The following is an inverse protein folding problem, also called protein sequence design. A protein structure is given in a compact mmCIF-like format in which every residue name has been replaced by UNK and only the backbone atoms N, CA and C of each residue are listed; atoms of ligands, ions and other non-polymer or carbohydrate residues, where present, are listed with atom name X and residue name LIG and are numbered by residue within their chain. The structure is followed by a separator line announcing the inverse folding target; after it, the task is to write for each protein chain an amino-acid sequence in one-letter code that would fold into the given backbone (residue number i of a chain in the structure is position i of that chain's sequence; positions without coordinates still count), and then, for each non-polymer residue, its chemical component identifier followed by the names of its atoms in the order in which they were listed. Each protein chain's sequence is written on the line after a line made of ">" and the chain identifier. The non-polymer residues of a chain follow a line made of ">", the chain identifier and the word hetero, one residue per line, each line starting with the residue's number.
data_IF_746105515879
#
_entry.id   IF_746105515879
#
_cell.length_a   1.000
_cell.length_b   1.000
_cell.length_c   1.000
_cell.angle_alpha   90.00
_cell.angle_beta   90.00
_cell.angle_gamma   90.00
#
_symmetry.space_group_name_H-M   'P 1'
#
loop_
_entity.id
_entity.type
_entity.pdbx_description
1 polymer ?
#
# COMPACT_ATOMS: atom_id res chain seq x y z
N UNK A 1 -55.72 -50.09 3.48
CA UNK A 1 -53.95 -50.74 3.09
C UNK A 1 -53.44 -49.51 2.05
N UNK A 2 -52.92 -48.99 2.94
CA UNK A 2 -51.75 -47.79 2.11
C UNK A 2 -51.79 -46.71 1.30
N UNK A 3 -51.47 -45.65 2.21
CA UNK A 3 -50.35 -44.26 1.75
C UNK A 3 -50.62 -43.87 0.70
N UNK A 4 -50.32 -42.54 0.22
CA UNK A 4 -49.34 -41.69 0.52
C UNK A 4 -49.31 -40.07 1.22
N UNK A 5 -48.81 -40.04 1.64
CA UNK A 5 -48.58 -38.24 2.33
C UNK A 5 -47.58 -37.60 1.54
N UNK A 6 -48.32 -36.93 0.53
CA UNK A 6 -47.18 -35.63 -0.37
C UNK A 6 -46.71 -35.27 0.57
N UNK A 7 -45.33 -35.42 0.50
CA UNK A 7 -44.67 -34.34 0.82
C UNK A 7 -43.47 -33.63 -0.04
N UNK A 8 -44.36 -32.02 0.11
CA UNK A 8 -43.26 -31.53 -0.86
C UNK A 8 -42.02 -31.29 -0.32
N UNK A 9 -40.97 -31.73 -1.22
CA UNK A 9 -39.57 -31.08 -1.51
C UNK A 9 -38.97 -30.21 -1.88
N UNK A 10 -39.00 -28.96 -1.16
CA UNK A 10 -38.30 -27.55 -1.93
C UNK A 10 -37.11 -27.85 -1.64
N UNK A 11 -36.48 -28.16 -3.42
CA UNK A 11 -34.80 -28.15 -3.23
C UNK A 11 -34.60 -26.93 -3.14
N UNK A 12 -34.05 -26.42 -2.27
CA UNK A 12 -33.14 -24.93 -2.46
C UNK A 12 -31.93 -25.56 -3.31
N UNK A 13 -31.87 -25.11 -4.31
CA UNK A 13 -30.63 -24.69 -5.27
C UNK A 13 -29.88 -23.71 -4.54
N UNK A 14 -29.02 -24.16 -3.48
CA UNK A 14 -27.45 -23.35 -3.71
C UNK A 14 -26.61 -23.28 -4.80
N UNK A 15 -26.82 -21.74 -5.14
CA UNK A 15 -26.32 -21.18 -6.57
C UNK A 15 -24.75 -21.31 -5.02
N UNK A 16 -24.11 -21.91 -5.29
CA UNK A 16 -22.66 -21.40 -4.95
C UNK A 16 -22.16 -21.21 -6.10
N UNK A 17 -21.84 -19.53 -5.72
CA UNK A 17 -21.35 -19.08 -6.69
C UNK A 17 -20.04 -19.09 -6.41
N UNK A 18 -18.53 -20.18 -7.10
CA UNK A 18 -17.63 -20.18 -7.48
C UNK A 18 -17.20 -18.79 -8.02
N UNK A 19 -16.56 -18.16 -7.01
CA UNK A 19 -15.44 -17.33 -7.19
C UNK A 19 -14.44 -18.54 -7.82
N UNK A 20 -14.16 -18.65 -8.75
CA UNK A 20 -12.80 -18.70 -9.36
C UNK A 20 -11.63 -18.07 -9.00
N UNK A 21 -11.38 -18.77 -7.97
CA UNK A 21 -9.68 -18.35 -7.08
C UNK A 21 -9.20 -19.35 -8.32
N UNK A 22 -8.76 -18.82 -9.08
CA UNK A 22 -8.08 -19.34 -10.43
C UNK A 22 -6.73 -19.43 -9.28
N UNK A 23 -6.29 -20.96 -8.95
CA UNK A 23 -5.15 -21.49 -8.02
C UNK A 23 -4.06 -20.60 -8.61
N UNK A 24 -3.75 -19.32 -8.25
CA UNK A 24 -1.63 -19.33 -8.42
C UNK A 24 -1.23 -20.50 -8.73
N UNK A 25 -0.46 -21.05 -9.83
CA UNK A 25 0.25 -21.80 -9.83
C UNK A 25 1.20 -20.98 -9.46
N UNK A 26 2.31 -22.11 -8.52
CA UNK A 26 3.39 -22.00 -7.49
C UNK A 26 4.27 -21.48 -8.37
N UNK A 27 4.65 -21.81 -9.52
CA UNK A 27 5.68 -21.98 -10.87
C UNK A 27 5.36 -20.49 -11.86
N UNK A 28 4.38 -19.57 -11.80
CA UNK A 28 4.24 -18.64 -12.46
C UNK A 28 5.54 -17.37 -12.27
N UNK A 29 5.98 -17.20 -13.58
CA UNK A 29 7.16 -16.31 -13.80
C UNK A 29 6.54 -14.78 -12.92
N UNK A 30 7.30 -14.27 -11.90
CA UNK A 30 6.76 -12.88 -11.03
C UNK A 30 6.47 -11.42 -12.01
N UNK A 31 7.20 -11.49 -13.14
CA UNK A 31 6.66 -10.51 -14.40
C UNK A 31 5.30 -10.72 -14.42
N UNK A 32 4.92 -11.83 -14.76
CA UNK A 32 3.92 -12.35 -15.19
C UNK A 32 2.44 -12.28 -13.63
N UNK A 33 2.59 -12.73 -12.59
CA UNK A 33 1.91 -12.34 -11.38
C UNK A 33 1.90 -10.85 -10.84
N UNK A 34 3.04 -9.95 -11.76
CA UNK A 34 3.12 -8.38 -11.07
C UNK A 34 2.21 -7.67 -12.62
N UNK A 35 2.97 -8.24 -13.18
CA UNK A 35 1.61 -7.50 -14.41
C UNK A 35 -0.23 -7.77 -14.38
N UNK A 36 -0.47 -9.14 -13.88
CA UNK A 36 -1.63 -9.01 -13.99
C UNK A 36 -2.43 -8.26 -12.81
N UNK A 37 -1.19 -7.58 -11.43
CA UNK A 37 -1.57 -6.91 -10.49
C UNK A 37 -2.23 -5.27 -10.82
N UNK A 38 -0.72 -5.03 -11.47
CA UNK A 38 -1.33 -3.86 -12.59
C UNK A 38 -2.66 -3.53 -13.07
N UNK A 39 -3.23 -4.65 -14.03
CA UNK A 39 -4.51 -4.90 -14.64
C UNK A 39 -5.07 -5.02 -13.87
N UNK A 40 -5.03 -5.84 -12.87
CA UNK A 40 -6.81 -5.75 -12.30
C UNK A 40 -6.77 -4.41 -11.08
N UNK A 41 -5.71 -3.51 -10.43
CA UNK A 41 -5.66 -2.55 -10.07
C UNK A 41 -5.99 -1.01 -10.75
N UNK A 42 -5.61 -1.29 -12.24
CA UNK A 42 -6.44 -0.42 -12.88
C UNK A 42 -7.92 -0.06 -13.50
N UNK A 43 -8.46 -1.39 -12.93
CA UNK A 43 -10.33 -1.12 -12.37
C UNK A 43 -10.36 -0.47 -11.61
N UNK A 44 -11.32 0.22 -11.42
CA UNK A 44 -11.84 1.38 -10.91
C UNK A 44 -12.95 0.44 -9.85
N UNK A 45 -12.85 -0.66 -9.44
CA UNK A 45 -13.77 -1.43 -8.49
C UNK A 45 -13.90 -1.32 -7.32
N UNK A 46 -15.04 -0.46 -7.05
CA UNK A 46 -15.59 0.05 -5.80
C UNK A 46 -15.87 -1.32 -4.49
N UNK A 47 -15.97 -2.10 -5.18
CA UNK A 47 -16.37 -3.16 -4.02
C UNK A 47 -14.96 -3.76 -3.82
N UNK A 48 -13.83 -3.70 -3.99
CA UNK A 48 -12.45 -3.83 -2.98
C UNK A 48 -12.18 -2.53 -2.45
N UNK A 49 -12.78 -1.76 -1.56
CA UNK A 49 -12.74 -0.55 -0.62
C UNK A 49 -13.01 -1.52 0.41
N UNK A 50 -12.22 -0.93 1.64
CA UNK A 50 -11.92 -1.48 2.93
C UNK A 50 -12.13 -0.62 3.75
N UNK A 51 -12.38 -0.76 5.03
CA UNK A 51 -13.09 -0.13 6.05
C UNK A 51 -11.93 0.15 7.20
N UNK A 52 -10.45 -0.49 6.63
CA UNK A 52 -9.57 -0.75 7.83
C UNK A 52 -8.24 0.19 7.89
N UNK A 53 -8.19 1.06 6.59
CA UNK A 53 -7.25 1.96 6.60
C UNK A 53 -7.02 2.40 7.67
N UNK A 54 -5.05 2.36 8.42
CA UNK A 54 -4.98 3.04 9.44
C UNK A 54 -5.36 5.09 8.65
N UNK A 55 -5.43 5.70 10.03
CA UNK A 55 -5.80 6.86 9.96
C UNK A 55 -4.50 7.57 10.95
N UNK A 56 -3.87 9.34 10.44
CA UNK A 56 -2.82 9.67 10.76
C UNK A 56 -3.75 10.72 11.82
N UNK A 57 -4.29 9.96 13.07
CA UNK A 57 -5.01 10.70 14.47
C UNK A 57 -4.32 9.92 15.36
N UNK A 58 -3.96 11.18 16.86
CA UNK A 58 -3.85 11.05 17.62
C UNK A 58 -4.16 9.94 18.39
N UNK A 59 -5.68 9.23 18.35
CA UNK A 59 -5.98 7.70 18.47
C UNK A 59 -5.85 6.76 18.59
N UNK A 60 -4.77 6.65 16.94
CA UNK A 60 -4.43 5.29 16.22
C UNK A 60 -2.76 4.87 17.04
N UNK A 61 -2.70 3.97 18.04
CA UNK A 61 -2.02 3.42 18.99
C UNK A 61 -1.28 2.81 18.02
N UNK A 62 -0.98 2.15 16.60
CA UNK A 62 -0.08 1.84 15.71
C UNK A 62 0.71 3.06 15.30
N UNK A 63 0.56 4.53 15.38
CA UNK A 63 1.40 5.28 15.30
C UNK A 63 2.28 5.79 16.08
N UNK A 64 3.51 6.43 16.04
CA UNK A 64 4.27 6.88 16.94
C UNK A 64 4.20 8.94 16.81
N UNK A 65 4.21 9.18 17.70
CA UNK A 65 4.66 10.74 17.18
C UNK A 65 5.54 11.37 18.14
N UNK A 66 5.88 12.61 17.50
CA UNK A 66 6.98 13.39 18.37
C UNK A 66 6.50 15.18 18.15
N UNK A 67 6.87 15.59 18.72
CA UNK A 67 6.68 17.39 18.65
C UNK A 67 8.36 17.51 18.27
N UNK A 68 8.35 18.83 17.43
CA UNK A 68 9.94 18.78 16.76
C UNK A 68 9.34 20.56 16.54
N UNK A 69 10.34 21.02 17.14
CA UNK A 69 9.67 22.82 17.16
C UNK A 69 8.59 23.13 17.27
N UNK A 70 7.70 22.56 18.14
CA UNK A 70 6.10 23.16 18.05
C UNK A 70 5.30 22.61 17.19
N UNK A 71 5.96 21.73 16.51
CA UNK A 71 5.13 20.72 15.57
C UNK A 71 4.72 19.40 15.59
N UNK A 72 3.48 18.83 15.10
CA UNK A 72 3.63 17.70 15.37
C UNK A 72 4.15 16.84 13.77
N UNK A 73 4.93 15.55 14.35
CA UNK A 73 5.71 14.95 13.88
C UNK A 73 5.47 13.49 13.69
N UNK A 74 4.52 12.53 12.92
CA UNK A 74 4.41 11.32 12.89
C UNK A 74 5.44 10.39 11.74
N UNK A 75 5.97 9.37 12.34
CA UNK A 75 6.74 8.30 12.06
C UNK A 75 6.46 7.53 11.04
N UNK A 76 6.91 7.33 9.82
CA UNK A 76 6.66 6.90 8.63
C UNK A 76 7.61 6.05 7.96
N UNK A 77 7.76 5.49 7.47
CA UNK A 77 8.63 4.37 6.35
C UNK A 77 8.57 4.17 5.02
N UNK A 78 9.69 4.49 4.12
CA UNK A 78 9.76 4.73 2.87
C UNK A 78 10.81 3.27 2.56
N UNK A 79 11.02 2.97 1.64
CA UNK A 79 11.61 1.38 1.18
C UNK A 79 12.24 1.95 0.27
N UNK A 80 13.71 1.68 -0.24
CA UNK A 80 14.73 2.45 -1.31
C UNK A 80 16.27 1.98 -1.40
N UNK A 81 16.61 2.54 -2.15
CA UNK A 81 17.62 2.01 -2.88
C UNK A 81 19.05 2.99 -1.94
N UNK A 82 19.11 4.16 -1.74
CA UNK A 82 20.08 5.16 -1.21
C UNK A 82 20.19 5.23 0.30
N UNK A 83 20.70 4.68 1.03
CA UNK A 83 20.72 4.63 2.47
C UNK A 83 21.32 6.22 2.58
N UNK A 84 22.75 6.56 2.07
CA UNK A 84 23.34 7.92 2.41
C UNK A 84 22.36 9.44 2.27
N UNK A 85 21.38 9.49 1.40
CA UNK A 85 20.17 10.33 1.61
C UNK A 85 19.51 10.18 3.12
N UNK A 86 19.57 9.74 3.59
CA UNK A 86 18.99 9.72 4.86
C UNK A 86 19.96 9.30 6.01
N UNK A 87 20.83 9.96 6.06
CA UNK A 87 21.56 10.05 7.42
C UNK A 87 20.88 10.27 8.94
N UNK A 88 20.59 8.97 9.66
CA UNK A 88 20.11 9.25 10.91
C UNK A 88 20.55 9.94 11.84
N UNK A 89 19.65 10.91 12.68
CA UNK A 89 20.19 12.22 13.25
C UNK A 89 19.54 13.78 12.72
N UNK A 90 20.18 13.65 11.01
CA UNK A 90 19.81 14.50 10.10
C UNK A 90 18.65 15.24 10.28
N UNK A 91 18.27 16.54 9.99
CA UNK A 91 17.27 16.90 9.42
C UNK A 91 17.38 17.38 7.61
N UNK A 92 16.63 16.86 7.01
CA UNK A 92 17.08 16.92 5.59
C UNK A 92 15.53 17.17 4.95
N UNK A 93 15.55 17.68 3.71
CA UNK A 93 14.07 17.96 2.30
C UNK A 93 14.85 16.79 1.74
N UNK A 94 13.44 16.83 1.11
CA UNK A 94 13.00 15.28 0.56
C UNK A 94 12.92 16.26 -0.87
N UNK A 95 13.94 16.29 -1.71
CA UNK A 95 14.46 16.97 -2.56
C UNK A 95 14.02 16.45 -3.87
N UNK A 96 13.88 15.53 -3.77
CA UNK A 96 14.25 14.32 -5.23
C UNK A 96 12.72 14.32 -5.74
N UNK A 97 11.39 14.57 -5.10
CA UNK A 97 10.26 14.24 -5.59
C UNK A 97 9.09 14.02 -4.20
N UNK A 98 7.96 13.23 -4.74
CA UNK A 98 7.54 12.78 -3.40
C UNK A 98 7.86 11.86 -2.68
N UNK A 99 7.16 11.29 -1.71
CA UNK A 99 7.85 10.33 -1.13
C UNK A 99 6.41 9.22 -0.41
N UNK A 100 6.50 8.39 -1.25
CA UNK A 100 5.75 7.06 -1.00
C UNK A 100 6.08 6.95 0.43
N UNK A 101 5.02 6.89 1.60
CA UNK A 101 5.13 6.21 2.57
C UNK A 101 4.38 5.32 3.53
N UNK A 102 4.40 4.29 4.57
CA UNK A 102 3.92 3.60 5.41
C UNK A 102 3.91 3.54 6.48
N UNK A 103 3.09 3.35 7.72
CA UNK A 103 3.39 3.30 8.77
C UNK A 103 3.85 1.89 9.32
N UNK A 104 5.23 2.50 10.13
CA UNK A 104 6.33 1.20 10.20
C UNK A 104 6.14 0.23 11.14
N UNK A 105 5.29 0.84 12.25
CA UNK A 105 4.38 -0.56 13.39
C UNK A 105 3.47 -1.29 12.39
N UNK A 106 2.61 -0.75 11.22
CA UNK A 106 1.55 -1.21 10.61
C UNK A 106 2.00 -2.99 9.84
N UNK A 107 3.26 -2.05 9.23
CA UNK A 107 4.41 -3.25 8.10
C UNK A 107 4.80 -4.07 9.25
N UNK A 108 5.77 -3.73 10.36
CA UNK A 108 6.03 -5.00 11.33
C UNK A 108 4.66 -6.01 11.81
N UNK A 109 3.38 -5.45 12.35
CA UNK A 109 2.24 -5.96 12.46
C UNK A 109 2.10 -6.93 11.31
N UNK A 110 2.48 -6.88 9.82
CA UNK A 110 1.86 -7.31 8.58
C UNK A 110 2.39 -8.51 8.40
N UNK A 111 4.38 -8.10 8.59
CA UNK A 111 4.99 -9.22 8.14
C UNK A 111 5.38 -9.98 8.84
N UNK A 112 6.05 -8.70 10.18
CA UNK A 112 7.57 -9.58 11.27
C UNK A 112 7.45 -10.91 11.47
N UNK A 113 6.04 -11.58 11.80
CA UNK A 113 6.18 -12.95 12.60
C UNK A 113 5.72 -13.42 10.95
N UNK A 114 5.55 -13.62 9.98
CA UNK A 114 5.81 -14.29 9.03
C UNK A 114 7.35 -14.58 8.22
N UNK A 115 8.24 -13.78 8.86
CA UNK A 115 9.50 -14.18 7.97
C UNK A 115 10.58 -15.04 8.86
N UNK A 116 11.13 -16.12 8.24
CA UNK A 116 12.27 -16.90 8.65
C UNK A 116 13.79 -16.50 8.64
N UNK A 117 14.97 -16.67 8.60
CA UNK A 117 15.93 -16.79 8.45
C UNK A 117 15.87 -17.32 6.66
N UNK A 118 15.44 -18.08 6.28
CA UNK A 118 15.27 -18.13 4.76
C UNK A 118 13.95 -17.25 3.91
N UNK A 119 13.63 -16.69 4.47
CA UNK A 119 12.40 -15.87 3.52
C UNK A 119 13.47 -14.82 3.00
N UNK A 120 12.49 -14.38 1.34
CA UNK A 120 13.17 -12.96 0.92
C UNK A 120 12.38 -11.94 1.23
N UNK A 121 13.01 -11.26 2.09
CA UNK A 121 12.31 -10.05 2.53
C UNK A 121 12.24 -8.89 1.57
N UNK A 122 13.09 -9.11 0.59
CA UNK A 122 12.85 -7.91 -0.23
C UNK A 122 11.89 -8.31 -1.63
N UNK A 123 11.91 -9.60 -1.99
CA UNK A 123 10.72 -9.78 -2.64
C UNK A 123 9.32 -9.60 -1.77
N UNK A 124 9.33 -9.83 -0.61
CA UNK A 124 8.36 -10.22 0.31
C UNK A 124 7.65 -8.30 0.44
N UNK A 125 8.62 -7.82 0.43
CA UNK A 125 8.17 -6.16 1.11
C UNK A 125 7.82 -5.78 -0.39
N UNK A 126 8.37 -5.99 -1.73
CA UNK A 126 8.20 -5.02 -2.83
C UNK A 126 6.70 -5.62 -3.34
N UNK A 127 6.27 -6.96 -3.06
CA UNK A 127 4.96 -7.40 -3.28
C UNK A 127 4.29 -6.73 -2.31
N UNK A 128 4.35 -6.53 -0.99
CA UNK A 128 3.32 -5.66 0.09
C UNK A 128 3.10 -4.35 -0.19
N UNK A 129 4.25 -3.71 -1.00
CA UNK A 129 4.36 -2.09 -1.15
C UNK A 129 3.73 -2.20 -2.53
N UNK A 130 3.64 -2.90 -3.14
CA UNK A 130 3.14 -3.50 -5.08
C UNK A 130 4.03 -2.33 -6.01
N UNK A 131 5.41 -2.54 -5.38
CA UNK A 131 6.50 -2.49 -6.24
C UNK A 131 7.07 -3.66 -7.09
N UNK A 132 7.96 -3.39 -7.83
CA UNK A 132 8.16 -4.47 -9.48
C UNK A 132 9.20 -5.82 -8.55
N UNK A 133 9.02 -6.71 -8.77
CA UNK A 133 9.92 -7.93 -8.26
C UNK A 133 11.06 -7.68 -8.08
N UNK A 134 12.50 -6.57 -8.96
CA UNK A 134 13.03 -5.86 -9.00
C UNK A 134 13.36 -4.54 -8.82
N UNK A 135 13.43 -3.93 -8.04
CA UNK A 135 13.12 -2.44 -8.32
C UNK A 135 14.47 -1.96 -7.21
N UNK A 136 15.40 -2.92 -6.86
CA UNK A 136 16.99 -2.34 -6.44
C UNK A 136 16.72 -2.00 -5.15
N UNK A 137 15.81 -1.84 -4.30
CA UNK A 137 15.51 -1.20 -2.94
C UNK A 137 16.16 -2.36 -1.86
N UNK A 138 16.60 -2.25 -1.44
CA UNK A 138 17.07 -2.44 0.29
C UNK A 138 16.97 -2.53 1.44
N UNK A 139 16.36 -1.21 1.52
CA UNK A 139 16.92 -0.30 2.33
C UNK A 139 15.69 0.05 3.00
N UNK A 140 15.27 0.26 4.55
CA UNK A 140 14.01 1.05 5.11
C UNK A 140 14.92 2.24 5.84
N UNK A 141 14.20 3.66 5.44
CA UNK A 141 14.36 4.65 6.06
C UNK A 141 13.07 4.84 6.91
N UNK A 142 13.08 5.27 8.27
CA UNK A 142 12.10 5.71 9.26
C UNK A 142 12.49 7.07 9.57
N UNK A 143 11.52 7.78 9.06
CA UNK A 143 11.44 9.27 9.00
C UNK A 143 10.03 10.07 9.64
N UNK A 144 10.71 10.82 10.68
CA UNK A 144 9.30 11.91 11.23
C UNK A 144 9.05 13.24 10.17
N UNK A 145 7.77 12.55 10.11
CA UNK A 145 7.04 14.04 9.03
C UNK A 145 6.36 15.04 9.42
N UNK A 146 6.38 16.00 8.87
CA UNK A 146 5.01 16.67 9.63
C UNK A 146 3.47 16.08 8.82
N UNK A 147 2.89 15.77 9.68
CA UNK A 147 1.73 14.95 10.02
C UNK A 147 0.27 15.44 9.16
N UNK A 148 0.77 17.08 8.78
CA UNK A 148 -0.58 17.79 8.56
C UNK A 148 0.03 18.25 6.70
N UNK A 149 1.30 17.83 6.34
CA UNK A 149 1.62 17.49 5.10
C UNK A 149 1.10 16.49 4.24
N UNK A 150 0.97 15.10 5.00
CA UNK A 150 0.36 14.32 4.24
C UNK A 150 -0.91 14.30 3.46
N UNK A 151 -0.74 13.53 2.47
CA UNK A 151 -2.21 12.89 1.81
C UNK A 151 -2.21 11.69 1.43
N UNK A 152 -3.31 10.97 1.44
CA UNK A 152 -3.46 9.67 0.66
C UNK A 152 -3.53 9.87 -0.21
N UNK A 153 -3.12 8.87 -1.06
CA UNK A 153 -3.16 8.67 -2.37
C UNK A 153 -4.66 7.79 -3.00
N UNK A 154 -5.78 8.48 -2.92
CA UNK A 154 -6.78 7.51 -2.98
C UNK A 154 -7.39 8.76 -3.74
N UNK A 155 -9.05 8.62 -3.98
CA UNK A 155 -10.22 9.44 -4.30
C UNK A 155 -10.06 10.07 -3.10
N UNK A 156 -10.20 10.10 -1.96
CA UNK A 156 -10.02 11.18 -0.89
C UNK A 156 -8.70 11.26 -0.24
N UNK A 157 -8.37 12.52 -0.69
CA UNK A 157 -7.02 12.75 0.35
C UNK A 157 -6.77 12.59 1.67
N UNK A 158 -7.97 12.14 2.46
CA UNK A 158 -8.18 12.69 3.65
C UNK A 158 -7.41 11.77 4.68
N UNK A 159 -6.53 11.46 5.10
CA UNK A 159 -5.61 10.86 6.28
C UNK A 159 -5.86 10.67 7.35
N UNK A 160 -7.49 10.84 7.71
CA UNK A 160 -7.80 10.54 9.06
C UNK A 160 -9.47 9.76 8.76
N UNK A 161 -9.47 9.53 7.81
CA UNK A 161 -10.39 8.32 7.53
C UNK A 161 -10.02 6.99 7.08
N UNK A 162 -10.65 5.87 7.56
CA UNK A 162 -10.56 4.67 7.51
C UNK A 162 -11.02 3.78 6.39
N UNK A 163 -11.25 4.70 4.99
CA UNK A 163 -11.49 4.13 4.01
C UNK A 163 -11.71 5.50 3.01
N UNK A 164 -11.45 4.77 1.90
CA UNK A 164 -11.27 5.41 0.68
C UNK A 164 -11.77 4.93 -0.66
N UNK A 165 -12.24 5.50 -1.60
CA UNK A 165 -12.56 4.83 -2.86
C UNK A 165 -12.04 4.89 -3.93
N UNK A 166 -11.74 4.70 -5.02
CA UNK A 166 -10.96 4.71 -5.94
C UNK A 166 -11.63 5.68 -7.26
N UNK A 167 -11.99 6.74 -6.86
CA UNK A 167 -12.77 7.83 -7.41
C UNK A 167 -12.92 9.30 -6.33
N UNK A 168 -12.46 9.77 -7.30
CA UNK A 168 -12.12 11.58 -6.36
C UNK A 168 -13.43 11.71 -5.89
N UNK A 169 -13.64 11.78 -4.69
CA UNK A 169 -14.56 12.75 -3.43
C UNK A 169 -15.17 13.81 -3.86
N UNK A 170 -16.07 14.48 -3.86
CA UNK A 170 -16.53 15.58 -3.72
C UNK A 170 -15.79 17.00 -3.04
N UNK A 171 -15.50 17.88 -3.20
CA UNK A 171 -14.83 18.54 -2.83
C UNK A 171 -13.58 18.42 -2.69
N UNK A 172 -12.40 17.59 -3.56
CA UNK A 172 -11.37 17.86 -3.64
C UNK A 172 -10.67 18.92 -3.91
N UNK A 173 -9.47 19.06 -4.17
CA UNK A 173 -8.91 20.60 -4.60
C UNK A 173 -8.51 20.25 -5.98
N UNK A 174 -8.55 21.07 -6.36
CA UNK A 174 -8.30 21.17 -8.43
C UNK A 174 -6.82 20.68 -8.37
N UNK A 175 -6.02 21.29 -7.70
CA UNK A 175 -4.44 20.89 -7.47
C UNK A 175 -4.37 18.88 -7.37
N UNK A 176 -5.31 18.87 -6.43
CA UNK A 176 -5.36 17.11 -6.05
C UNK A 176 -5.81 16.59 -7.18
N UNK A 177 -6.46 17.01 -7.86
CA UNK A 177 -7.44 16.07 -9.05
C UNK A 177 -6.52 16.21 -9.72
N UNK A 178 -5.57 17.04 -10.29
CA UNK A 178 -4.63 17.25 -11.47
C UNK A 178 -3.71 16.24 -10.90
N UNK A 179 -2.80 16.42 -9.69
CA UNK A 179 -1.96 15.30 -9.26
C UNK A 179 -2.44 13.58 -9.14
N UNK A 180 -3.89 13.39 -8.90
CA UNK A 180 -4.75 11.94 -8.70
C UNK A 180 -4.91 11.74 -10.02
N UNK A 181 -5.07 12.59 -11.47
CA UNK A 181 -5.58 12.07 -13.15
C UNK A 181 -4.01 12.05 -13.52
N UNK A 182 -3.18 12.92 -13.30
CA UNK A 182 -1.30 12.53 -13.53
C UNK A 182 -1.08 11.25 -13.28
N UNK A 183 -0.95 10.65 -11.79
CA UNK A 183 -0.74 9.56 -11.27
C UNK A 183 -1.21 8.41 -11.79
N UNK A 184 -2.71 8.72 -12.04
CA UNK A 184 -3.06 7.19 -12.89
C UNK A 184 -2.39 7.36 -14.17
N UNK A 185 -1.88 8.52 -15.29
CA UNK A 185 -1.41 8.65 -16.39
C UNK A 185 0.17 7.93 -16.32
N UNK A 186 0.65 8.18 -14.74
CA UNK A 186 1.95 7.71 -14.35
C UNK A 186 1.97 6.16 -13.91
N UNK A 187 0.79 5.65 -13.31
CA UNK A 187 0.64 4.54 -13.15
C UNK A 187 0.48 3.37 -13.69
N UNK A 188 -0.26 3.63 -15.21
CA UNK A 188 -0.79 2.46 -15.94
C UNK A 188 -0.26 2.81 -17.26
N UNK A 189 -0.30 4.10 -17.88
CA UNK A 189 -0.03 4.20 -19.40
C UNK A 189 1.35 4.65 -19.93
N UNK A 190 1.99 5.65 -19.08
CA UNK A 190 3.58 6.47 -19.23
C UNK A 190 4.43 5.47 -20.27
N UNK A 191 4.83 6.31 -21.06
CA UNK A 191 5.83 5.38 -21.74
C UNK A 191 7.17 4.68 -20.90
N UNK A 192 7.68 3.56 -21.12
CA UNK A 192 8.50 3.03 -19.89
C UNK A 192 9.57 3.48 -20.33
N UNK A 193 10.67 4.00 -20.11
CA UNK A 193 12.24 3.36 -20.53
C UNK A 193 12.73 1.82 -20.42
N UNK A 194 13.52 1.36 -20.87
CA UNK A 194 13.83 0.13 -20.68
C UNK A 194 14.41 -0.39 -19.44
N UNK A 195 13.62 -1.48 -18.61
CA UNK A 195 13.28 -1.76 -17.01
C UNK A 195 12.94 -1.24 -16.39
N UNK A 196 12.12 -0.14 -17.14
CA UNK A 196 11.00 0.76 -16.40
C UNK A 196 9.52 -0.33 -15.93
N UNK A 197 8.66 -0.13 -15.04
CA UNK A 197 7.70 -0.41 -14.72
C UNK A 197 6.58 0.41 -14.85
N UNK A 198 5.26 -0.49 -14.98
CA UNK A 198 3.84 0.25 -14.15
C UNK A 198 3.81 -0.13 -12.53
N UNK A 199 2.52 0.94 -11.69
CA UNK A 199 2.43 0.33 -10.28
C UNK A 199 0.92 -0.18 -10.40
N UNK A 200 0.44 -1.05 -9.75
CA UNK A 200 -0.60 -1.53 -9.20
C UNK A 200 -1.54 -0.62 -8.07
N UNK A 201 -1.14 0.77 -8.37
CA UNK A 201 -1.90 1.78 -7.80
C UNK A 201 -3.42 1.46 -7.22
N UNK A 202 -4.11 1.08 -6.25
CA UNK A 202 -5.20 1.43 -6.28
C UNK A 202 -5.92 2.31 -5.78
N UNK A 203 -5.47 3.47 -5.98
CA UNK A 203 -6.45 4.33 -5.26
C UNK A 203 -7.38 4.48 -4.05
N UNK A 204 -7.26 3.46 -3.36
CA UNK A 204 -8.36 3.01 -2.70
C UNK A 204 -7.61 3.45 -1.03
N UNK A 205 -6.04 3.69 -1.41
CA UNK A 205 -5.36 5.07 0.03
C UNK A 205 -4.48 2.76 1.01
N UNK A 206 -4.74 2.12 0.48
CA UNK A 206 -4.03 1.23 0.79
C UNK A 206 -2.72 0.54 -0.86
N UNK A 207 -1.73 -0.03 -0.71
CA UNK A 207 -0.72 -0.71 -1.48
C UNK A 207 -1.47 -2.35 -1.87
N UNK A 208 -1.34 -2.40 -2.81
CA UNK A 208 -1.88 -3.72 -3.68
C UNK A 208 -0.75 -4.74 -3.38
N UNK A 209 -1.09 -5.78 -2.53
CA UNK A 209 -0.45 -6.65 -2.13
C UNK A 209 -0.23 -7.58 -3.40
N UNK A 210 0.58 -7.75 -4.43
CA UNK A 210 0.45 -8.97 -5.38
C UNK A 210 1.12 -10.17 -4.86
N UNK A 211 1.20 -10.28 -3.76
CA UNK A 211 1.71 -11.95 -3.54
C UNK A 211 0.58 -13.01 -3.49
N UNK A 212 0.81 -13.75 -4.63
CA UNK A 212 -0.54 -14.37 -5.21
C UNK A 212 -1.21 -15.45 -3.85
N UNK A 213 -0.69 -15.93 -2.68
CA UNK A 213 -1.24 -16.68 -1.63
C UNK A 213 -1.54 -16.03 -0.42
N UNK A 214 -2.08 -14.56 -0.68
CA UNK A 214 -2.04 -13.70 0.16
C UNK A 214 -3.60 -12.95 -0.77
N UNK A 215 -4.14 -11.93 0.42
CA UNK A 215 -5.36 -11.07 0.57
C UNK A 215 -4.42 -9.70 -0.46
N UNK A 216 -5.29 -9.19 -1.41
CA UNK A 216 -4.67 -8.16 -2.12
C UNK A 216 -4.14 -6.95 -1.18
N UNK A 217 -5.01 -6.66 -0.30
CA UNK A 217 -4.48 -5.66 0.69
C UNK A 217 -3.41 -6.06 1.49
N UNK A 218 -2.33 -4.55 1.00
CA UNK A 218 -1.59 -4.58 1.46
C UNK A 218 -1.63 -3.74 2.71
N UNK A 219 -0.74 -2.84 2.96
CA UNK A 219 -0.51 -1.15 4.19
C UNK A 219 -1.43 -0.54 3.50
N UNK A 220 -1.67 0.37 4.53
CA UNK A 220 -2.38 2.14 4.16
C UNK A 220 -1.03 2.43 3.94
N UNK A 221 -0.93 3.48 2.47
CA UNK A 221 -0.23 4.32 2.20
C UNK A 221 -0.46 6.07 2.03
N UNK A 222 0.36 6.23 1.90
CA UNK A 222 0.81 7.90 2.24
C UNK A 222 1.56 8.46 1.65
N UNK A 223 1.38 10.55 1.02
CA UNK A 223 2.37 10.89 0.43
C UNK A 223 2.58 12.25 0.59
N UNK A 224 3.83 12.37 1.28
CA UNK A 224 4.99 13.76 1.54
C UNK A 224 4.68 14.12 -0.08
N UNK A 225 4.87 15.31 -0.11
CA UNK A 225 4.97 16.16 -1.12
C UNK A 225 6.29 16.86 -0.80
N UNK A 226 7.06 16.88 -1.74
CA UNK A 226 8.36 17.46 -2.51
C UNK A 226 8.75 18.47 -1.60
N UNK A 227 10.00 18.69 -1.14
CA UNK A 227 9.97 20.03 -0.34
C UNK A 227 9.86 20.21 0.83
N UNK A 228 9.23 19.11 1.73
CA UNK A 228 9.35 18.94 3.24
C UNK A 228 10.78 18.58 3.44
N UNK A 229 10.64 19.33 5.00
CA UNK A 229 11.66 18.90 6.13
C UNK A 229 11.01 18.22 6.45
N UNK A 230 11.58 16.93 6.74
CA UNK A 230 11.88 15.50 7.51
C UNK A 230 13.11 15.06 8.78
N UNK A 231 13.09 14.56 9.57
CA UNK A 231 13.71 14.29 10.02
C UNK A 231 14.07 12.52 10.19
N UNK A 232 15.39 11.88 10.31
CA UNK A 232 15.52 10.65 9.56
C UNK A 232 16.11 10.26 11.30
N UNK A 233 14.93 8.99 11.51
CA UNK A 233 15.21 8.46 12.76
C UNK A 233 16.22 7.01 12.90
N UNK A 234 16.02 6.51 11.82
CA UNK A 234 16.53 5.10 11.55
C UNK A 234 16.99 4.69 9.78
N UNK A 235 18.00 4.46 9.53
CA UNK A 235 17.96 3.49 8.69
C UNK A 235 18.54 2.45 8.58
N UNK A 236 18.38 1.22 8.18
CA UNK A 236 18.39 -0.03 7.66
C UNK A 236 18.10 -0.74 6.66
N UNK A 237 18.82 -1.99 6.58
CA UNK A 237 18.56 -2.53 5.80
C UNK A 237 17.19 -3.87 5.99
N UNK A 238 16.54 -3.82 5.08
CA UNK A 238 15.34 -4.18 4.94
C UNK A 238 14.60 -5.66 6.43
N UNK A 239 15.71 -6.45 6.14
CA UNK A 239 15.49 -7.78 7.06
C UNK A 239 16.54 -7.06 8.47
N UNK A 240 16.96 -5.87 8.74
CA UNK A 240 17.15 -5.33 10.25
C UNK A 240 16.13 -4.52 10.41
N UNK A 241 15.32 -3.98 9.89
CA UNK A 241 13.72 -3.34 9.73
C UNK A 241 12.76 -4.34 10.80
N UNK A 242 12.96 -5.49 10.56
CA UNK A 242 11.63 -6.64 11.28
C UNK A 242 12.65 -7.54 12.45
N UNK A 243 13.75 -7.30 12.58
CA UNK A 243 15.03 -7.52 14.38
C UNK A 243 14.76 -6.52 15.11
#
# INVERSE_FOLDING_TARGET
>A
MKTLRNLMLIALLAVACKTTRDGYGSNEPLDKVYNRSINQAMIADTTKTIDTLQTITAGNPVLQWKTINGQQYVLMGTFMKYPNSFPPGDSINNSWGEMWLFIPNQMKYRLGSTFSPTSDTLLRLSQMLGLPPVNGNKYIAQVWVPAGKLYRPAGNPDVTTTHAGPVLSAGVSEEYKAWFNGYIISSYFQPLAPGGAHYPWTRMGYTYDWNPRVNRVGVSEFVLPKGCGIWVEKMTTAGGFFK
#
